data_IF_150983567816
#
_entry.id   IF_150983567816
#
_cell.length_a   1.000
_cell.length_b   1.000
_cell.length_c   1.000
_cell.angle_alpha   90.00
_cell.angle_beta   90.00
_cell.angle_gamma   90.00
#
_symmetry.space_group_name_H-M   'P 1'
#
loop_
_entity.id
_entity.type
_entity.pdbx_description
1 polymer ?
#
# COMPACT_ATOMS: atom_id res chain seq x y z
N UNK A 1 53.53 -4.07 -26.21
CA UNK A 1 53.93 -3.48 -24.97
C UNK A 1 53.55 -2.28 -25.05
N UNK A 2 52.42 -2.15 -23.44
CA UNK A 2 52.48 -2.56 -22.73
C UNK A 2 50.81 -2.48 -22.29
N UNK A 3 51.28 -3.79 -21.31
CA UNK A 3 49.82 -3.79 -20.55
C UNK A 3 49.66 -2.52 -19.28
N UNK A 4 48.22 -1.95 -19.45
CA UNK A 4 48.27 -1.58 -17.67
C UNK A 4 46.50 -2.03 -17.07
N UNK A 5 46.66 -3.00 -16.11
CA UNK A 5 45.72 -3.03 -15.51
C UNK A 5 45.18 -2.00 -14.16
N UNK A 6 44.31 -1.43 -14.59
CA UNK A 6 43.14 -0.89 -13.72
C UNK A 6 42.17 -1.34 -13.79
N UNK A 7 42.28 -2.04 -12.35
CA UNK A 7 40.93 -2.35 -11.60
C UNK A 7 40.51 -1.11 -11.00
N UNK A 8 39.04 -0.99 -11.68
CA UNK A 8 37.86 0.35 -11.20
C UNK A 8 36.93 -0.18 -10.38
N UNK A 9 36.85 -0.25 -9.22
CA UNK A 9 35.91 -0.53 -8.22
C UNK A 9 34.63 0.53 -8.03
N UNK A 10 34.17 1.24 -9.21
CA UNK A 10 33.23 2.14 -8.96
C UNK A 10 32.19 1.79 -10.03
N UNK A 11 31.01 1.42 -9.96
CA UNK A 11 30.28 1.60 -10.91
C UNK A 11 29.61 2.73 -11.43
N UNK A 12 30.33 3.49 -12.46
CA UNK A 12 30.11 4.85 -13.21
C UNK A 12 30.63 4.70 -14.45
N UNK A 13 30.16 4.86 -15.69
CA UNK A 13 30.49 5.78 -16.40
C UNK A 13 29.29 5.47 -17.80
N UNK A 14 29.37 6.63 -18.68
CA UNK A 14 30.49 7.62 -19.28
C UNK A 14 29.47 9.11 -19.35
N UNK A 15 31.11 10.08 -19.27
CA UNK A 15 30.31 10.89 -18.96
C UNK A 15 30.11 11.51 -20.46
N UNK A 16 29.19 12.83 -20.87
CA UNK A 16 30.25 13.93 -21.81
C UNK A 16 29.85 15.47 -21.44
N UNK A 17 30.83 16.34 -21.53
CA UNK A 17 31.03 17.69 -21.23
C UNK A 17 32.02 18.22 -22.48
N UNK A 18 30.43 19.02 -23.17
CA UNK A 18 31.62 19.76 -24.29
C UNK A 18 30.42 21.40 -24.40
N UNK A 19 30.72 22.14 -23.62
CA UNK A 19 31.12 23.49 -24.20
C UNK A 19 30.62 24.32 -25.47
N UNK A 20 30.36 25.79 -25.82
CA UNK A 20 29.42 26.94 -25.98
C UNK A 20 28.48 27.14 -27.31
N UNK A 21 28.33 26.22 -27.76
CA UNK A 21 27.62 26.37 -29.02
C UNK A 21 26.75 25.40 -28.81
N UNK A 22 25.55 25.01 -28.38
CA UNK A 22 24.36 25.20 -28.75
C UNK A 22 23.68 24.13 -28.56
N UNK A 23 23.83 22.40 -28.53
CA UNK A 23 23.16 21.43 -28.11
C UNK A 23 22.60 20.34 -26.48
N UNK A 24 21.92 20.73 -26.17
CA UNK A 24 21.86 19.38 -25.06
C UNK A 24 22.04 18.96 -24.04
N UNK A 25 21.44 19.90 -22.77
CA UNK A 25 22.04 19.52 -21.75
C UNK A 25 20.62 17.64 -21.64
N UNK A 26 22.06 16.85 -21.26
CA UNK A 26 21.77 15.47 -20.61
C UNK A 26 21.00 15.85 -19.14
N UNK A 27 20.00 15.54 -18.70
CA UNK A 27 19.30 15.29 -17.45
C UNK A 27 20.07 13.98 -16.69
N UNK A 28 21.25 14.35 -16.26
CA UNK A 28 21.65 13.65 -15.24
C UNK A 28 21.75 13.62 -14.41
N UNK A 29 20.62 12.32 -13.55
CA UNK A 29 21.02 12.46 -12.11
C UNK A 29 22.17 12.42 -11.37
N UNK A 30 23.06 13.23 -10.66
CA UNK A 30 23.89 13.39 -10.39
C UNK A 30 23.98 11.86 -8.99
N UNK A 31 24.32 11.13 -8.70
CA UNK A 31 24.74 10.55 -6.92
C UNK A 31 24.08 11.39 -6.43
N UNK A 32 23.84 10.95 -5.22
CA UNK A 32 23.47 12.00 -3.52
C UNK A 32 24.82 12.11 -3.02
N UNK A 33 25.15 13.26 -3.11
CA UNK A 33 26.58 13.33 -2.35
C UNK A 33 26.94 13.70 -1.02
N UNK A 34 25.47 14.57 -0.66
CA UNK A 34 25.55 15.42 0.94
C UNK A 34 24.47 14.83 1.62
N UNK A 35 24.62 14.96 2.84
CA UNK A 35 23.80 14.38 3.43
C UNK A 35 22.47 15.21 3.95
N UNK A 36 22.81 16.19 3.14
CA UNK A 36 21.05 16.94 2.75
C UNK A 36 20.18 15.60 1.75
N UNK A 37 20.83 15.16 0.61
CA UNK A 37 19.93 14.55 -0.35
C UNK A 37 19.75 13.18 0.22
N UNK A 38 20.63 12.72 1.18
CA UNK A 38 20.65 11.54 2.08
C UNK A 38 18.98 11.58 3.18
N UNK A 39 18.38 12.53 3.51
CA UNK A 39 17.57 13.16 4.26
C UNK A 39 16.36 13.05 3.00
N UNK A 40 16.49 14.27 2.28
CA UNK A 40 15.38 13.87 1.07
C UNK A 40 16.15 14.69 -0.20
N UNK A 41 16.03 13.21 -1.06
CA UNK A 41 16.69 13.26 -3.06
C UNK A 41 16.46 15.06 -3.25
N UNK A 42 15.22 15.51 -3.22
CA UNK A 42 14.91 16.58 -4.21
C UNK A 42 15.30 18.03 -3.79
N UNK A 43 16.12 17.68 -1.95
CA UNK A 43 17.33 18.49 -1.68
C UNK A 43 18.73 19.39 -2.68
N UNK A 44 18.83 18.16 -3.18
CA UNK A 44 20.03 18.32 -4.28
C UNK A 44 19.83 18.92 -6.00
N UNK A 45 18.81 18.73 -5.67
CA UNK A 45 18.00 18.51 -7.47
C UNK A 45 17.93 20.40 -7.68
N UNK A 46 18.96 20.62 -9.14
CA UNK A 46 18.39 22.13 -9.42
C UNK A 46 17.07 22.50 -9.30
N UNK A 47 17.03 24.04 -8.82
CA UNK A 47 15.72 24.48 -8.66
C UNK A 47 14.27 24.38 -9.70
N UNK A 48 14.42 24.13 -10.75
CA UNK A 48 13.46 23.29 -11.77
C UNK A 48 12.99 22.41 -11.31
N UNK A 49 14.08 21.27 -11.50
CA UNK A 49 13.65 19.78 -11.08
C UNK A 49 12.76 19.92 -9.40
N UNK A 50 13.67 20.72 -8.47
CA UNK A 50 13.24 20.63 -6.97
C UNK A 50 11.48 21.19 -7.10
N UNK A 51 11.24 22.46 -7.75
CA UNK A 51 10.39 22.75 -7.96
C UNK A 51 9.13 21.98 -8.71
N UNK A 52 9.70 21.40 -9.43
CA UNK A 52 8.82 20.04 -10.17
C UNK A 52 8.17 19.14 -9.08
N UNK A 53 9.34 18.45 -8.24
CA UNK A 53 9.15 17.70 -7.96
C UNK A 53 8.44 18.19 -6.29
N UNK A 54 8.23 19.00 -6.33
CA UNK A 54 7.30 19.35 -5.00
C UNK A 54 6.03 19.92 -4.88
N UNK A 55 5.48 20.00 -6.59
CA UNK A 55 4.61 20.36 -7.06
C UNK A 55 4.05 18.61 -7.07
N UNK A 56 4.74 17.72 -7.67
CA UNK A 56 4.26 16.61 -7.92
C UNK A 56 4.03 15.57 -6.58
N UNK A 57 4.73 16.15 -5.33
CA UNK A 57 4.82 15.67 -3.96
C UNK A 57 3.08 16.00 -3.40
N UNK A 58 3.06 17.34 -3.83
CA UNK A 58 2.25 18.16 -3.40
C UNK A 58 0.77 17.65 -3.77
N UNK A 59 0.89 16.80 -5.03
CA UNK A 59 -0.26 17.04 -5.93
C UNK A 59 -0.78 15.07 -5.98
N UNK A 60 0.29 14.75 -6.58
CA UNK A 60 0.21 13.08 -6.25
C UNK A 60 0.49 12.54 -4.89
N UNK A 61 1.69 13.01 -4.30
CA UNK A 61 1.95 12.18 -3.15
C UNK A 61 0.44 12.50 -1.81
N UNK A 62 0.36 13.76 -1.81
CA UNK A 62 -0.47 14.01 -0.52
C UNK A 62 -2.29 13.49 -1.14
N UNK A 63 -2.77 13.32 -2.04
CA UNK A 63 -3.89 13.04 -2.55
C UNK A 63 -3.90 10.98 -2.00
N UNK A 64 -2.24 10.75 -2.85
CA UNK A 64 -2.37 9.02 -2.49
C UNK A 64 -2.04 8.76 -1.13
N UNK A 65 -1.59 9.99 -0.11
CA UNK A 65 -1.86 9.67 1.32
C UNK A 65 -2.89 9.94 2.05
N UNK A 66 -3.56 10.38 1.44
CA UNK A 66 -4.90 10.98 2.04
C UNK A 66 -6.27 10.06 1.84
N UNK A 67 -5.74 9.41 0.25
CA UNK A 67 -7.02 8.38 -0.12
C UNK A 67 -6.88 7.03 0.38
N UNK A 68 -5.25 6.65 0.83
CA UNK A 68 -4.97 5.60 1.41
C UNK A 68 -5.18 5.30 2.60
N UNK A 69 -4.97 6.83 3.70
CA UNK A 69 -5.60 7.00 5.06
C UNK A 69 -6.87 6.72 5.28
N UNK A 70 -8.06 7.00 4.55
CA UNK A 70 -8.93 7.14 4.19
C UNK A 70 -9.54 5.54 3.99
N UNK A 71 -8.91 4.87 3.09
CA UNK A 71 -9.07 3.54 2.63
C UNK A 71 -9.04 2.47 4.13
N UNK A 72 -7.33 2.69 4.37
CA UNK A 72 -7.53 1.84 5.95
C UNK A 72 -8.77 2.11 6.85
N UNK A 73 -9.04 3.18 6.92
CA UNK A 73 -10.26 3.62 8.16
C UNK A 73 -11.76 2.72 7.76
N UNK A 74 -12.15 3.27 6.14
CA UNK A 74 -12.91 2.32 5.92
C UNK A 74 -13.04 1.23 5.98
N UNK A 75 -11.76 -0.06 5.96
CA UNK A 75 -11.54 -1.37 6.32
C UNK A 75 -11.68 -1.97 8.06
N UNK A 76 -11.09 -0.88 8.41
CA UNK A 76 -11.37 -0.66 10.12
C UNK A 76 -12.17 0.14 10.52
N UNK A 77 -13.01 0.15 10.14
CA UNK A 77 -14.51 0.79 10.48
C UNK A 77 -15.48 -0.60 10.13
N UNK A 78 -15.35 -1.43 9.45
CA UNK A 78 -16.21 -2.36 9.14
C UNK A 78 -16.73 -3.70 10.63
N UNK A 79 -14.93 -3.79 11.29
CA UNK A 79 -14.67 -4.15 12.25
C UNK A 79 -15.38 -3.52 13.06
N UNK A 80 -14.72 -1.87 13.59
CA UNK A 80 -15.49 -0.93 14.49
C UNK A 80 -17.06 -1.24 14.42
N UNK A 81 -17.80 -0.75 13.56
CA UNK A 81 -19.29 -0.85 13.44
C UNK A 81 -19.67 -2.20 13.97
N UNK A 82 -19.62 -3.42 13.76
CA UNK A 82 -19.65 -4.44 14.25
C UNK A 82 -19.96 -4.36 15.24
N UNK A 83 -18.78 -4.34 16.25
CA UNK A 83 -18.71 -4.21 17.26
C UNK A 83 -19.83 -3.13 18.36
N UNK A 84 -20.23 -1.80 17.62
CA UNK A 84 -21.03 -0.95 17.82
C UNK A 84 -22.23 -0.83 17.54
N UNK A 85 -22.98 -1.87 17.53
CA UNK A 85 -24.41 -2.21 17.09
C UNK A 85 -24.75 -3.19 15.58
N UNK A 86 -24.29 -2.74 15.26
CA UNK A 86 -24.13 -3.48 13.66
C UNK A 86 -24.13 -5.10 13.77
N UNK A 87 -23.99 -5.69 14.81
CA UNK A 87 -24.00 -7.07 14.81
C UNK A 87 -25.92 -7.18 15.29
N UNK A 88 -26.12 -6.29 16.03
CA UNK A 88 -27.09 -6.37 16.70
C UNK A 88 -28.40 -5.84 15.71
N UNK A 89 -28.30 -4.77 15.05
CA UNK A 89 -29.03 -4.23 14.02
C UNK A 89 -29.40 -5.16 12.46
N UNK A 90 -28.34 -5.58 12.28
CA UNK A 90 -28.45 -6.63 11.21
C UNK A 90 -28.75 -7.98 11.24
N UNK A 91 -29.07 -7.99 12.63
CA UNK A 91 -29.02 -9.75 12.79
C UNK A 91 -28.14 -10.74 12.94
N UNK A 92 -26.51 -10.73 12.96
CA UNK A 92 -25.49 -10.85 12.56
C UNK A 92 -25.02 -12.06 13.35
N UNK A 93 -24.73 -13.01 13.15
CA UNK A 93 -24.49 -14.48 13.85
C UNK A 93 -23.10 -15.10 13.46
N UNK A 94 -22.56 -15.49 13.84
CA UNK A 94 -21.29 -16.88 13.98
C UNK A 94 -20.48 -16.19 12.83
N UNK A 95 -20.41 -16.51 11.34
CA UNK A 95 -19.38 -16.37 10.44
C UNK A 95 -19.72 -15.28 9.67
N UNK A 96 -20.38 -14.40 10.18
CA UNK A 96 -20.92 -13.77 8.60
C UNK A 96 -20.29 -12.08 8.94
N UNK A 97 -20.10 -11.89 9.89
CA UNK A 97 -18.43 -10.22 9.74
C UNK A 97 -17.67 -11.32 8.52
N UNK A 98 -16.76 -12.45 9.13
CA UNK A 98 -16.10 -13.11 8.30
C UNK A 98 -16.09 -13.40 6.74
N UNK A 99 -17.87 -13.44 6.62
CA UNK A 99 -17.98 -13.70 5.25
C UNK A 99 -18.11 -12.20 4.39
N UNK A 100 -18.55 -11.55 5.24
CA UNK A 100 -18.50 -9.68 5.05
C UNK A 100 -17.06 -9.55 4.34
N UNK A 101 -16.33 -9.66 4.85
CA UNK A 101 -15.00 -9.21 4.80
C UNK A 101 -14.47 -10.04 3.58
N UNK A 102 -14.46 -11.39 3.46
CA UNK A 102 -14.49 -12.47 2.42
C UNK A 102 -15.36 -11.75 1.35
N UNK A 103 -16.14 -11.44 0.82
CA UNK A 103 -16.65 -10.87 -0.35
C UNK A 103 -16.22 -9.77 -0.39
N UNK A 104 -15.90 -9.15 0.32
CA UNK A 104 -15.21 -7.64 0.23
C UNK A 104 -13.53 -8.29 -0.74
N UNK A 105 -13.01 -8.90 -0.33
CA UNK A 105 -11.85 -9.28 -0.97
C UNK A 105 -11.83 -9.70 -2.27
N UNK A 106 -13.33 -11.01 -2.42
CA UNK A 106 -13.22 -11.51 -4.13
C UNK A 106 -14.03 -10.08 -4.70
N UNK A 107 -14.68 -9.46 -4.36
CA UNK A 107 -14.78 -7.95 -5.05
C UNK A 107 -13.42 -6.70 -5.14
N UNK A 108 -12.13 -7.02 -4.19
CA UNK A 108 -11.29 -6.58 -4.92
C UNK A 108 -10.29 -7.06 -5.66
N UNK A 109 -10.38 -8.62 -5.91
CA UNK A 109 -9.47 -9.73 -6.89
C UNK A 109 -10.08 -9.53 -7.83
N UNK A 110 -11.59 -9.45 -8.28
CA UNK A 110 -12.03 -9.14 -9.55
C UNK A 110 -11.51 -7.99 -10.09
N UNK A 111 -11.83 -6.63 -9.17
CA UNK A 111 -11.46 -5.19 -9.95
C UNK A 111 -10.21 -4.57 -10.29
N UNK A 112 -9.32 -5.88 -9.69
CA UNK A 112 -8.00 -5.20 -9.35
C UNK A 112 -7.09 -4.93 -10.77
N UNK A 113 -7.65 -6.50 -11.60
CA UNK A 113 -7.10 -6.92 -12.85
C UNK A 113 -7.51 -5.86 -14.04
N UNK A 114 -8.70 -5.80 -14.12
CA UNK A 114 -9.44 -4.89 -14.83
C UNK A 114 -9.15 -3.41 -14.60
N UNK A 115 -8.93 -3.00 -13.20
CA UNK A 115 -9.11 -1.70 -13.17
C UNK A 115 -7.92 -0.91 -13.72
N UNK A 116 -6.29 -1.74 -13.28
CA UNK A 116 -5.38 -1.90 -13.91
C UNK A 116 -4.75 -1.65 -15.04
N UNK A 117 -5.35 -2.40 -15.67
CA UNK A 117 -5.64 -2.63 -17.66
C UNK A 117 -5.88 -1.21 -18.18
N UNK A 118 -7.31 -0.84 -17.04
CA UNK A 118 -7.83 0.18 -17.77
C UNK A 118 -7.01 1.57 -17.37
N UNK A 119 -6.18 1.55 -16.41
CA UNK A 119 -5.45 2.78 -16.28
C UNK A 119 -4.13 2.54 -17.64
N UNK A 120 -4.05 1.82 -18.23
CA UNK A 120 -2.83 1.59 -19.06
C UNK A 120 -3.65 2.36 -20.68
N UNK A 121 -4.95 2.33 -20.76
CA UNK A 121 -5.34 2.76 -22.04
C UNK A 121 -6.53 4.20 -21.67
N UNK A 122 -7.17 4.30 -20.16
CA UNK A 122 -7.60 5.57 -20.10
C UNK A 122 -6.73 6.26 -19.06
N UNK A 123 -5.79 7.49 -19.00
CA UNK A 123 -5.82 8.24 -18.55
C UNK A 123 -5.79 7.82 -16.81
N UNK A 124 -4.96 7.83 -16.13
CA UNK A 124 -5.33 8.30 -14.64
C UNK A 124 -6.09 8.82 -13.41
N UNK A 125 -6.04 10.19 -14.60
CA UNK A 125 -6.81 11.41 -14.08
C UNK A 125 -8.08 11.02 -13.71
N UNK A 126 -8.76 10.02 -15.10
CA UNK A 126 -10.06 9.52 -15.19
C UNK A 126 -10.26 8.83 -14.16
N UNK A 127 -9.55 7.61 -14.72
CA UNK A 127 -9.93 6.19 -13.46
C UNK A 127 -9.43 5.92 -12.31
N UNK A 128 -8.73 7.03 -11.76
CA UNK A 128 -8.93 6.85 -9.92
C UNK A 128 -9.62 7.30 -9.82
N UNK A 129 -10.04 8.29 -9.54
CA UNK A 129 -10.94 9.49 -9.36
C UNK A 129 -12.05 8.58 -9.45
N UNK A 130 -12.82 8.54 -10.62
CA UNK A 130 -13.71 7.81 -10.59
C UNK A 130 -14.33 6.19 -9.45
N UNK A 131 -13.40 5.92 -9.56
CA UNK A 131 -13.07 4.78 -9.04
C UNK A 131 -13.28 4.77 -7.11
N UNK A 132 -12.39 5.79 -7.21
CA UNK A 132 -13.10 6.84 -5.68
C UNK A 132 -14.13 6.55 -5.15
N UNK A 133 -14.82 7.86 -6.52
CA UNK A 133 -16.41 8.31 -6.24
C UNK A 133 -17.15 6.80 -6.58
N UNK A 134 -17.07 5.86 -6.86
CA UNK A 134 -17.78 4.81 -7.22
C UNK A 134 -17.83 4.12 -5.45
N UNK A 135 -16.54 3.81 -5.11
CA UNK A 135 -16.12 3.44 -3.40
C UNK A 135 -17.24 4.22 -2.32
N UNK A 136 -16.80 5.71 -2.74
CA UNK A 136 -17.32 6.62 -1.91
C UNK A 136 -18.57 6.54 -1.42
N UNK A 137 -19.31 6.23 -3.00
CA UNK A 137 -20.95 6.44 -2.51
C UNK A 137 -21.21 4.78 -2.43
N UNK A 138 -20.81 4.00 -2.40
CA UNK A 138 -21.01 2.38 -1.97
C UNK A 138 -20.75 2.56 -0.42
N UNK A 139 -19.70 3.20 -0.40
CA UNK A 139 -19.57 3.26 1.38
C UNK A 139 -20.70 3.61 2.15
N UNK A 140 -21.16 5.09 1.78
CA UNK A 140 -22.27 5.87 2.62
C UNK A 140 -23.80 5.08 2.09
N UNK A 141 -23.74 4.07 1.17
CA UNK A 141 -25.13 2.99 0.85
C UNK A 141 -24.76 2.38 2.36
N UNK A 142 -24.09 2.22 2.38
CA UNK A 142 -23.60 0.93 3.63
C UNK A 142 -24.07 1.05 4.56
N UNK A 143 -24.16 2.33 4.92
CA UNK A 143 -24.97 3.22 6.44
C UNK A 143 -26.52 2.66 6.31
N UNK A 144 -26.95 2.49 5.03
CA UNK A 144 -28.59 2.67 4.69
C UNK A 144 -29.28 0.75 4.71
N UNK A 145 -28.44 0.08 5.33
CA UNK A 145 -28.68 -1.38 5.21
C UNK A 145 -29.51 -1.97 6.38
N UNK A 146 -29.98 -2.83 6.03
CA UNK A 146 -31.01 -3.46 6.66
C UNK A 146 -31.26 -5.02 7.26
N UNK A 147 -29.44 -5.73 6.13
CA UNK A 147 -29.65 -6.77 6.79
C UNK A 147 -28.32 -6.81 6.10
N UNK A 148 -27.80 -8.37 6.52
CA UNK A 148 -26.68 -8.83 6.67
C UNK A 148 -26.59 -8.98 4.49
N UNK A 149 -27.16 -9.50 4.07
CA UNK A 149 -27.43 -9.72 2.41
C UNK A 149 -27.34 -8.25 1.92
N UNK A 150 -27.54 -7.41 2.17
CA UNK A 150 -27.91 -5.99 1.78
C UNK A 150 -25.79 -5.71 2.10
N UNK A 151 -25.23 -5.87 2.99
CA UNK A 151 -23.84 -5.61 3.71
C UNK A 151 -23.56 -6.64 2.50
N UNK A 152 -23.18 -7.45 2.26
CA UNK A 152 -22.55 -8.29 1.31
C UNK A 152 -22.60 -8.13 -0.39
N UNK A 153 -23.78 -7.10 -0.71
CA UNK A 153 -23.70 -6.80 -1.87
C UNK A 153 -22.69 -5.61 -2.11
N UNK A 154 -23.03 -4.72 -1.55
CA UNK A 154 -22.40 -3.23 -0.68
C UNK A 154 -20.60 -3.69 -0.81
N UNK A 155 -20.78 -4.80 0.19
CA UNK A 155 -19.26 -5.15 0.20
C UNK A 155 -18.52 -5.56 -0.74
N UNK A 156 -18.70 -6.11 -1.42
CA UNK A 156 -18.92 -6.51 -2.92
C UNK A 156 -18.12 -5.08 -3.40
N UNK A 157 -19.34 -4.56 -4.07
CA UNK A 157 -19.01 -2.99 -4.83
C UNK A 157 -17.79 -2.06 -3.82
N UNK A 158 -17.60 -2.24 -2.47
CA UNK A 158 -16.67 -1.68 -2.42
C UNK A 158 -15.26 -2.22 -2.30
N UNK A 159 -15.59 -3.46 -2.14
CA UNK A 159 -13.59 -3.87 -2.92
C UNK A 159 -13.35 -4.04 -4.22
N UNK A 160 -14.56 -3.92 -5.39
CA UNK A 160 -14.43 -3.84 -6.57
C UNK A 160 -14.28 -1.91 -6.78
N UNK A 161 -14.86 -1.18 -6.66
CA UNK A 161 -14.09 -0.02 -6.70
C UNK A 161 -12.72 0.24 -5.83
N UNK A 162 -12.58 -0.30 -4.85
CA UNK A 162 -11.42 0.18 -4.04
C UNK A 162 -9.89 -0.81 -4.72
N UNK A 163 -10.30 -1.39 -5.64
CA UNK A 163 -9.71 -2.39 -5.98
C UNK A 163 -8.08 -1.64 -6.91
N UNK A 164 -8.57 -0.68 -7.68
CA UNK A 164 -7.42 0.08 -8.01
C UNK A 164 -6.99 1.06 -8.32
N UNK A 165 -7.25 1.10 -7.05
CA UNK A 165 -6.70 2.54 -6.09
C UNK A 165 -4.87 1.91 -5.62
N UNK A 166 -4.82 0.85 -4.98
CA UNK A 166 -3.69 0.85 -4.07
C UNK A 166 -2.53 0.42 -5.46
N UNK A 167 -3.01 -0.44 -6.42
CA UNK A 167 -1.82 -0.70 -7.73
C UNK A 167 -1.40 0.38 -8.55
N UNK A 168 -2.69 1.28 -8.84
CA UNK A 168 -2.93 2.57 -9.71
C UNK A 168 -1.88 3.41 -8.91
N UNK A 169 -1.86 4.08 -7.87
CA UNK A 169 -1.06 4.99 -7.47
C UNK A 169 0.41 4.20 -7.12
N UNK A 170 0.81 3.16 -7.55
CA UNK A 170 1.74 3.02 -7.58
C UNK A 170 2.63 2.64 -8.82
N UNK A 171 1.92 2.09 -9.45
CA UNK A 171 2.16 2.61 -11.08
C UNK A 171 2.32 4.28 -10.89
N UNK A 172 1.48 4.95 -10.79
CA UNK A 172 1.62 6.21 -10.96
C UNK A 172 2.86 6.93 -10.22
N UNK A 173 3.04 6.30 -9.11
CA UNK A 173 4.74 6.99 -8.58
C UNK A 173 5.66 6.60 -9.40
N UNK A 174 5.44 5.24 -9.87
CA UNK A 174 6.07 4.95 -10.41
C UNK A 174 6.54 5.67 -11.91
N UNK A 175 5.68 5.94 -13.02
CA UNK A 175 5.53 6.60 -14.30
C UNK A 175 6.01 8.75 -13.67
N UNK A 176 5.83 8.87 -12.32
CA UNK A 176 6.47 10.37 -12.30
C UNK A 176 8.00 10.64 -11.65
N UNK A 177 8.06 9.42 -10.64
CA UNK A 177 9.42 9.11 -9.65
C UNK A 177 10.35 8.46 -10.37
N UNK A 178 11.49 9.16 -9.76
CA UNK A 178 12.76 8.65 -10.76
C UNK A 178 13.31 7.17 -9.53
N UNK A 179 13.47 6.03 -9.97
CA UNK A 179 13.95 4.87 -9.14
C UNK A 179 15.13 5.29 -7.63
N UNK A 180 15.31 6.59 -7.63
CA UNK A 180 16.09 7.24 -6.55
C UNK A 180 14.91 7.86 -5.73
N UNK A 181 14.02 8.15 -6.28
CA UNK A 181 13.37 8.71 -5.50
C UNK A 181 11.59 8.19 -5.20
N UNK A 182 11.20 7.04 -5.61
CA UNK A 182 9.72 6.72 -5.32
C UNK A 182 9.89 5.70 -4.12
N UNK A 183 11.10 5.63 -3.57
CA UNK A 183 11.19 4.27 -2.54
C UNK A 183 10.49 5.03 -1.38
N UNK A 184 11.40 6.33 -0.60
CA UNK A 184 10.51 7.04 0.35
C UNK A 184 9.48 7.66 0.10
N UNK A 185 8.84 7.74 -0.86
CA UNK A 185 7.71 8.18 -1.49
C UNK A 185 6.41 7.47 -1.24
N UNK A 186 7.03 5.95 -1.60
CA UNK A 186 6.10 4.81 -1.91
C UNK A 186 5.79 4.51 -0.19
N UNK A 187 7.23 4.75 0.83
CA UNK A 187 7.14 4.71 1.66
C UNK A 187 5.97 5.80 2.88
N UNK A 188 6.23 6.88 2.36
CA UNK A 188 5.10 7.85 3.03
C UNK A 188 3.87 7.51 2.71
N UNK A 189 3.51 7.08 1.66
CA UNK A 189 2.48 6.62 1.30
C UNK A 189 1.48 5.24 1.76
N UNK A 190 2.23 4.58 2.32
CA UNK A 190 1.94 3.60 3.20
C UNK A 190 2.04 3.52 4.70
N UNK A 191 2.37 4.82 5.06
CA UNK A 191 2.58 5.06 6.55
C UNK A 191 1.32 5.39 7.12
N UNK A 192 0.90 6.35 5.65
CA UNK A 192 -0.31 7.42 5.63
C UNK A 192 -1.25 6.09 5.99
N UNK A 193 -1.29 4.90 5.63
CA UNK A 193 -2.85 4.09 5.76
C UNK A 193 -2.51 3.41 7.02
N UNK A 194 -1.57 3.24 7.24
CA UNK A 194 -0.93 2.37 8.78
C UNK A 194 -1.52 3.86 10.16
N UNK A 195 -1.58 4.94 9.86
CA UNK A 195 -1.75 5.85 10.91
C UNK A 195 -3.73 6.21 10.59
N UNK A 196 -3.86 5.95 9.02
CA UNK A 196 -5.31 5.96 8.73
C UNK A 196 -6.25 4.70 9.84
N UNK A 197 -5.74 3.54 9.74
CA UNK A 197 -6.40 2.11 11.08
C UNK A 197 -6.41 2.93 12.27
N UNK A 198 -5.17 3.85 12.69
CA UNK A 198 -4.93 4.10 13.84
C UNK A 198 -5.99 4.97 14.36
N UNK A 199 -6.38 5.86 13.39
CA UNK A 199 -7.30 6.71 13.81
C UNK A 199 -8.46 6.48 13.57
N UNK A 200 -9.39 5.35 12.83
CA UNK A 200 -10.55 4.92 12.79
C UNK A 200 -10.96 4.53 13.84
N UNK A 201 -10.59 3.35 14.83
CA UNK A 201 -11.09 3.65 16.49
C UNK A 201 -11.24 5.12 17.35
N UNK A 202 -10.56 5.82 16.83
CA UNK A 202 -10.76 7.39 17.60
C UNK A 202 -12.24 7.78 16.67
N UNK A 203 -12.16 7.53 15.47
CA UNK A 203 -13.25 8.12 14.85
C UNK A 203 -14.86 7.62 15.13
N UNK A 204 -14.53 6.34 15.38
CA UNK A 204 -15.68 5.12 15.73
C UNK A 204 -16.53 5.53 17.42
N UNK A 205 -15.33 5.61 18.30
CA UNK A 205 -15.82 6.00 19.41
C UNK A 205 -16.23 7.34 19.62
N UNK A 206 -15.87 8.58 18.81
CA UNK A 206 -16.39 10.11 19.24
C UNK A 206 -17.85 9.82 18.69
N UNK A 207 -17.83 9.10 17.02
CA UNK A 207 -19.60 8.90 16.76
C UNK A 207 -20.31 7.79 16.87
N UNK A 208 -19.88 6.98 17.85
CA UNK A 208 -21.16 6.33 19.04
C UNK A 208 -21.51 7.12 20.02
N UNK A 209 -20.39 8.14 20.67
CA UNK A 209 -20.68 8.71 21.90
C UNK A 209 -21.32 9.97 21.48
N UNK A 210 -21.12 10.44 20.48
CA UNK A 210 -21.61 11.72 19.93
C UNK A 210 -22.92 11.98 19.50
N UNK A 211 -22.72 10.80 18.46
CA UNK A 211 -23.87 10.57 17.07
C UNK A 211 -24.57 9.26 17.52
N UNK A 212 -24.56 8.96 18.29
CA UNK A 212 -25.71 7.63 18.31
C UNK A 212 -27.41 8.11 18.62
N UNK A 213 -27.95 7.99 18.29
CA UNK A 213 -29.18 8.02 18.20
C UNK A 213 -29.74 8.99 17.43
N UNK A 214 -28.87 9.92 17.23
CA UNK A 214 -29.25 11.21 16.15
C UNK A 214 -29.87 10.67 15.25
N UNK A 215 -30.62 11.59 14.99
CA UNK A 215 -31.86 11.54 14.06
C UNK A 215 -32.35 10.21 13.47
N UNK A 216 -32.50 9.33 15.26
CA UNK A 216 -33.21 7.63 15.17
C UNK A 216 -31.93 7.04 14.37
N UNK A 217 -30.75 7.65 13.76
CA UNK A 217 -29.34 6.40 13.20
C UNK A 217 -28.58 5.97 14.48
N UNK A 218 -28.39 4.30 14.17
CA UNK A 218 -27.05 4.09 15.11
C UNK A 218 -26.02 4.57 14.93
N UNK A 219 -25.32 4.75 15.78
CA UNK A 219 -23.84 5.23 16.03
C UNK A 219 -22.82 4.69 14.97
N UNK A 220 -22.72 3.44 14.21
CA UNK A 220 -22.07 2.62 14.08
C UNK A 220 -22.52 3.12 11.99
N UNK A 221 -23.74 3.68 12.21
CA UNK A 221 -24.63 4.30 10.34
C UNK A 221 -24.00 5.51 10.04
N UNK A 222 -23.55 6.47 11.40
CA UNK A 222 -22.77 7.57 11.02
C UNK A 222 -21.27 7.65 11.09
N UNK A 223 -20.74 6.25 11.05
CA UNK A 223 -18.99 5.94 10.92
C UNK A 223 -18.76 6.23 9.34
N UNK A 224 -20.11 5.00 8.51
CA UNK A 224 -20.09 5.32 7.10
C UNK A 224 -20.51 6.29 6.74
N UNK A 225 -21.20 7.35 6.98
CA UNK A 225 -21.67 8.64 6.48
C UNK A 225 -20.32 9.42 6.39
N UNK A 226 -19.68 9.52 7.51
CA UNK A 226 -18.46 10.75 8.01
C UNK A 226 -17.33 9.93 6.89
N UNK A 227 -17.38 8.84 6.88
CA UNK A 227 -16.27 8.11 5.60
C UNK A 227 -17.10 8.62 4.54
N UNK A 228 -17.88 8.43 4.18
CA UNK A 228 -17.93 8.80 2.89
C UNK A 228 -18.25 10.91 2.70
N UNK A 229 -18.02 11.10 3.51
CA UNK A 229 -18.66 12.66 3.14
C UNK A 229 -16.71 12.87 3.34
N UNK A 230 -15.48 12.85 4.16
CA UNK A 230 -14.50 12.79 3.68
C UNK A 230 -13.98 12.27 2.15
N UNK A 231 -14.55 11.19 1.86
CA UNK A 231 -14.12 10.33 0.94
C UNK A 231 -14.23 11.22 -0.53
N UNK A 232 -15.94 11.25 -0.95
CA UNK A 232 -16.45 12.49 -1.87
C UNK A 232 -15.77 13.21 -1.34
N UNK A 233 -15.27 14.40 -1.54
CA UNK A 233 -15.07 15.79 -1.60
C UNK A 233 -13.01 15.22 -2.12
N UNK A 234 -12.73 14.62 -2.00
CA UNK A 234 -11.77 14.08 -2.03
C UNK A 234 -11.37 13.56 -3.34
N UNK A 235 -12.01 11.80 -3.54
CA UNK A 235 -12.40 11.92 -4.60
C UNK A 235 -12.77 12.57 -6.23
N UNK A 236 -13.64 13.41 -5.59
CA UNK A 236 -14.29 15.15 -6.53
C UNK A 236 -12.64 15.97 -6.98
N UNK A 237 -12.02 16.33 -5.94
CA UNK A 237 -11.00 16.85 -6.11
C UNK A 237 -9.49 16.24 -7.12
N UNK A 238 -10.02 14.72 -6.80
CA UNK A 238 -8.78 13.83 -7.64
C UNK A 238 -9.13 14.35 -8.95
N UNK A 239 -10.31 14.63 -9.70
CA UNK A 239 -10.43 15.19 -11.25
C UNK A 239 -9.73 16.28 -11.72
N UNK A 240 -9.43 17.12 -10.40
CA UNK A 240 -8.83 18.58 -10.96
C UNK A 240 -7.29 18.50 -10.86
N UNK A 241 -7.19 17.55 -9.48
CA UNK A 241 -5.70 17.42 -8.97
C UNK A 241 -4.30 16.30 -9.35
N UNK A 242 -5.58 15.41 -10.05
CA UNK A 242 -4.54 14.26 -10.12
C UNK A 242 -4.03 14.43 -11.44
N UNK A 243 -2.97 14.15 -11.76
CA UNK A 243 -2.40 14.53 -13.11
C UNK A 243 -2.38 13.14 -14.11
N UNK A 244 -2.39 13.84 -15.39
CA UNK A 244 -1.85 12.80 -16.52
C UNK A 244 -0.20 11.81 -16.27
N UNK A 245 -0.19 10.54 -17.33
CA UNK A 245 1.15 10.22 -17.24
C UNK A 245 1.83 11.65 -17.91
N UNK A 246 2.98 11.45 -17.40
CA UNK A 246 4.34 12.60 -18.40
C UNK A 246 3.99 12.26 -20.12
N UNK A 247 4.42 10.78 -19.84
CA UNK A 247 4.19 10.39 -21.52
C UNK A 247 3.18 10.36 -22.09
N UNK A 248 1.52 10.94 -21.94
CA UNK A 248 0.49 11.54 -22.69
C UNK A 248 0.61 12.40 -23.09
N UNK A 249 1.52 13.28 -22.88
CA UNK A 249 2.11 14.61 -23.53
C UNK A 249 0.86 15.51 -23.46
N UNK A 250 0.04 15.94 -22.47
CA UNK A 250 -0.92 16.47 -22.04
C UNK A 250 -0.37 16.91 -20.76
N UNK A 251 -0.12 17.99 -20.73
CA UNK A 251 -0.06 19.04 -19.27
C UNK A 251 -0.82 19.11 -18.24
N UNK A 252 -0.54 19.09 -17.35
CA UNK A 252 -1.74 19.71 -16.02
C UNK A 252 -1.90 21.01 -16.10
N UNK A 253 -3.02 21.55 -15.77
CA UNK A 253 -3.12 22.76 -15.20
C UNK A 253 -2.00 23.55 -13.81
N UNK A 254 -1.57 22.84 -12.88
CA UNK A 254 -0.73 23.27 -12.16
C UNK A 254 0.73 22.72 -12.49
N UNK A 255 1.12 22.45 -13.58
CA UNK A 255 2.52 22.29 -14.29
C UNK A 255 2.43 23.52 -15.42
N UNK A 256 3.50 24.16 -15.39
CA UNK A 256 3.57 24.77 -16.73
C UNK A 256 3.96 23.88 -17.70
N UNK A 257 4.51 24.39 -19.38
CA UNK A 257 4.94 23.51 -20.05
C UNK A 257 6.41 23.15 -20.25
N UNK A 258 7.17 23.90 -19.82
CA UNK A 258 9.09 23.41 -19.11
C UNK A 258 8.89 22.28 -18.16
N UNK A 259 7.98 22.75 -17.19
CA UNK A 259 8.05 22.07 -16.23
C UNK A 259 7.42 20.42 -16.67
N UNK A 260 6.75 20.56 -17.92
CA UNK A 260 5.44 19.46 -18.45
C UNK A 260 7.16 18.40 -19.24
N UNK A 261 8.01 19.39 -19.75
CA UNK A 261 9.06 18.84 -20.79
C UNK A 261 9.95 18.11 -20.18
N UNK A 262 10.27 18.95 -18.84
CA UNK A 262 11.08 18.26 -17.68
C UNK A 262 10.82 17.34 -17.66
N UNK A 263 9.68 17.38 -17.23
CA UNK A 263 9.56 15.68 -16.64
C UNK A 263 9.29 14.82 -17.42
N UNK A 264 9.18 15.08 -18.86
CA UNK A 264 9.00 14.17 -20.11
C UNK A 264 10.35 13.52 -20.36
N UNK A 265 11.48 14.42 -19.73
CA UNK A 265 12.82 14.16 -20.06
C UNK A 265 13.43 13.11 -18.87
N UNK A 266 13.00 13.67 -18.06
CA UNK A 266 13.94 12.92 -16.79
C UNK A 266 12.92 11.83 -16.92
N UNK A 267 11.93 11.54 -17.16
CA UNK A 267 11.29 9.79 -17.58
C UNK A 267 11.94 9.10 -18.95
N UNK A 268 12.31 9.45 -19.88
CA UNK A 268 12.78 9.51 -21.04
C UNK A 268 14.66 8.89 -20.65
N UNK A 269 15.30 9.96 -19.55
CA UNK A 269 17.11 9.42 -19.28
C UNK A 269 16.82 8.24 -18.46
N UNK A 270 15.65 7.54 -18.09
CA UNK A 270 15.58 6.47 -17.52
C UNK A 270 15.23 5.13 -17.70
N UNK A 271 14.49 5.48 -19.29
CA UNK A 271 14.32 4.57 -20.51
C UNK A 271 13.09 3.99 -19.98
N UNK A 272 12.57 5.33 -19.59
CA UNK A 272 10.74 4.86 -19.59
C UNK A 272 9.58 4.95 -20.88
N UNK A 273 9.58 4.20 -21.23
CA UNK A 273 8.76 3.64 -22.89
C UNK A 273 7.49 3.99 -22.64
N UNK A 274 6.85 5.01 -23.46
CA UNK A 274 5.21 5.69 -23.46
C UNK A 274 4.96 4.30 -23.89
N UNK A 275 3.28 4.82 -23.33
CA UNK A 275 2.38 3.46 -23.66
C UNK A 275 2.57 2.58 -25.22
N UNK A 276 2.18 1.30 -25.30
CA UNK A 276 1.77 0.38 -25.96
C UNK A 276 0.35 -0.28 -26.22
N UNK A 277 0.14 -0.62 -27.21
CA UNK A 277 -1.15 -1.56 -27.13
C UNK A 277 -0.82 -2.85 -27.14
N UNK A 278 -1.77 -3.03 -26.42
CA UNK A 278 -1.84 -4.71 -25.82
C UNK A 278 -1.85 -5.70 -27.11
N UNK A 279 -1.17 -5.79 -27.78
CA UNK A 279 -0.86 -7.02 -28.72
C UNK A 279 -1.09 -8.59 -28.29
N UNK A 280 -1.59 -9.78 -28.80
CA UNK A 280 -1.37 -11.22 -28.45
C UNK A 280 -0.22 -11.39 -28.71
N UNK A 281 0.78 -10.76 -29.30
CA UNK A 281 2.38 -10.81 -29.00
C UNK A 281 2.95 -10.95 -28.14
N UNK A 282 2.62 -9.33 -27.39
CA UNK A 282 3.28 -8.72 -26.50
C UNK A 282 2.30 -9.65 -24.72
N UNK A 283 0.98 -10.17 -25.08
CA UNK A 283 0.38 -10.64 -23.67
C UNK A 283 1.30 -11.91 -23.83
N UNK A 284 1.62 -12.64 -24.73
CA UNK A 284 2.14 -14.08 -24.86
C UNK A 284 3.81 -13.74 -24.58
N UNK A 285 4.44 -12.66 -24.62
CA UNK A 285 5.55 -12.56 -24.00
C UNK A 285 6.12 -11.98 -22.48
N UNK A 286 5.09 -11.67 -22.08
CA UNK A 286 4.69 -10.85 -20.66
C UNK A 286 4.26 -12.20 -20.10
N UNK A 287 3.18 -12.92 -20.34
CA UNK A 287 3.01 -14.60 -19.81
C UNK A 287 4.53 -15.41 -19.84
N UNK A 288 5.32 -15.70 -21.12
CA UNK A 288 6.36 -16.14 -20.80
C UNK A 288 7.63 -15.64 -20.21
N UNK A 289 7.94 -14.66 -19.73
CA UNK A 289 9.20 -13.77 -18.50
C UNK A 289 8.25 -14.27 -17.55
N UNK A 290 9.67 -14.58 -16.53
CA UNK A 290 10.39 -14.80 -15.63
C UNK A 290 9.82 -13.87 -14.49
N UNK A 291 9.32 -12.96 -15.08
CA UNK A 291 8.84 -11.56 -13.83
C UNK A 291 7.79 -11.80 -13.34
N UNK A 292 6.87 -12.23 -14.43
CA UNK A 292 5.66 -12.83 -14.09
C UNK A 292 5.34 -13.46 -12.97
N UNK A 293 6.03 -14.03 -12.42
CA UNK A 293 5.72 -15.44 -11.79
C UNK A 293 7.02 -14.97 -10.38
N UNK A 294 8.06 -14.65 -10.74
CA UNK A 294 8.83 -14.40 -9.54
C UNK A 294 8.45 -12.98 -8.90
N UNK A 295 8.05 -12.01 -9.12
CA UNK A 295 7.74 -10.38 -9.11
C UNK A 295 6.89 -10.54 -7.98
N UNK A 296 5.50 -11.11 -8.51
CA UNK A 296 4.50 -11.20 -7.57
C UNK A 296 4.39 -12.53 -6.49
N UNK A 297 5.52 -13.43 -6.67
CA UNK A 297 5.77 -14.08 -5.53
C UNK A 297 6.65 -14.04 -4.81
N UNK A 298 7.33 -12.73 -4.81
CA UNK A 298 8.14 -11.90 -3.79
C UNK A 298 7.37 -11.50 -3.22
N UNK A 299 6.25 -10.56 -3.66
CA UNK A 299 5.50 -9.71 -2.66
C UNK A 299 3.99 -10.93 -2.09
N UNK A 300 4.15 -11.94 -2.83
CA UNK A 300 2.85 -13.14 -2.32
C UNK A 300 3.78 -13.58 -0.90
N UNK A 301 5.03 -13.46 -0.64
CA UNK A 301 5.78 -14.06 0.31
C UNK A 301 6.06 -13.13 1.52
N UNK A 302 6.11 -12.04 1.15
CA UNK A 302 6.39 -10.99 1.99
C UNK A 302 5.02 -10.52 2.94
N UNK A 303 4.19 -10.77 1.75
CA UNK A 303 2.46 -10.17 2.14
C UNK A 303 2.29 -11.45 3.44
N UNK A 304 2.32 -12.55 3.16
CA UNK A 304 1.66 -13.88 3.47
C UNK A 304 2.74 -14.02 4.54
N UNK A 305 3.89 -13.56 4.98
CA UNK A 305 5.05 -14.34 5.55
C UNK A 305 4.88 -13.87 7.56
N UNK A 306 3.87 -13.04 7.65
CA UNK A 306 3.60 -12.54 8.78
C UNK A 306 2.07 -12.97 9.49
N UNK A 307 1.65 -13.43 10.48
CA UNK A 307 0.54 -13.50 10.70
C UNK A 307 -0.36 -12.55 10.93
N UNK A 308 -1.14 -11.98 9.92
CA UNK A 308 -1.79 -10.61 9.62
C UNK A 308 -2.72 -10.29 11.33
N UNK A 309 -2.90 -9.30 12.27
CA UNK A 309 -3.97 -9.12 13.61
C UNK A 309 -3.48 -10.41 14.48
N UNK A 310 -2.73 -11.24 14.18
CA UNK A 310 -2.45 -11.99 15.31
C UNK A 310 -2.33 -11.51 16.92
N UNK A 311 -1.53 -10.87 17.02
CA UNK A 311 -1.59 -10.19 18.93
C UNK A 311 -2.60 -10.26 19.26
N UNK A 312 -3.78 -9.24 18.47
CA UNK A 312 -4.82 -9.01 18.61
C UNK A 312 -6.31 -10.60 19.16
N UNK A 313 -5.78 -11.10 17.73
CA UNK A 313 -6.47 -12.83 18.44
C UNK A 313 -5.82 -13.91 19.41
N UNK A 314 -4.58 -13.51 19.45
CA UNK A 314 -3.94 -14.14 20.72
C UNK A 314 -4.57 -13.61 22.00
N UNK A 315 -4.42 -12.49 22.37
CA UNK A 315 -5.11 -11.74 23.36
C UNK A 315 -6.52 -11.97 23.77
N UNK A 316 -6.87 -12.01 22.81
CA UNK A 316 -9.02 -12.32 22.56
C UNK A 316 -8.57 -13.91 23.13
N UNK A 317 -7.62 -14.54 22.71
CA UNK A 317 -8.23 -16.64 23.12
C UNK A 317 -7.78 -16.45 24.50
N UNK A 318 -7.42 -15.42 25.35
CA UNK A 318 -7.61 -15.89 26.77
C UNK A 318 -8.86 -15.61 27.19
N UNK A 319 -9.74 -14.92 26.73
CA UNK A 319 -11.20 -14.61 27.52
C UNK A 319 -11.86 -16.21 26.64
N UNK A 320 -11.45 -16.65 25.72
CA UNK A 320 -11.98 -18.36 25.37
C UNK A 320 -12.90 -19.06 26.45
N UNK A 321 -13.64 -19.33 26.26
CA UNK A 321 -14.43 -20.55 27.27
C UNK A 321 -14.34 -21.80 27.05
N UNK A 322 -13.86 -22.64 27.84
CA UNK A 322 -12.87 -22.62 28.69
C UNK A 322 -11.54 -21.81 28.63
N UNK A 323 -11.38 -20.65 29.36
CA UNK A 323 -9.80 -19.73 29.03
C UNK A 323 -8.99 -21.55 29.36
N UNK A 324 -7.82 -21.05 28.15
CA UNK A 324 -6.32 -21.62 28.02
C UNK A 324 -5.51 -21.33 29.21
N UNK A 325 -5.90 -20.03 30.60
CA UNK A 325 -4.94 -19.98 31.58
C UNK A 325 -5.90 -19.44 32.37
N UNK A 326 -5.94 -19.73 33.26
CA UNK A 326 -7.24 -19.49 34.58
C UNK A 326 -6.72 -18.27 34.81
N UNK A 327 -8.08 -17.38 35.56
CA UNK A 327 -7.53 -16.18 35.79
C UNK A 327 -6.51 -14.91 34.97
N UNK A 328 -6.55 -15.34 33.88
CA UNK A 328 -5.73 -14.22 32.91
C UNK A 328 -7.00 -13.89 31.92
N UNK A 329 -7.49 -12.87 31.77
CA UNK A 329 -8.08 -12.05 30.89
C UNK A 329 -7.15 -11.09 30.43
N UNK A 330 -8.18 -10.23 29.12
CA UNK A 330 -7.62 -8.93 28.71
C UNK A 330 -9.29 -8.41 28.15
N UNK A 331 -8.98 -7.06 28.69
CA UNK A 331 -10.29 -6.48 28.68
C UNK A 331 -10.50 -5.99 27.38
N UNK A 332 -11.46 -5.30 26.55
CA UNK A 332 -11.68 -5.05 25.22
C UNK A 332 -10.74 -3.85 24.77
N UNK A 333 -10.29 -2.60 25.84
CA UNK A 333 -9.55 -1.89 25.34
C UNK A 333 -7.62 -2.32 25.32
N UNK A 334 -7.71 -3.20 26.35
CA UNK A 334 -6.16 -3.74 26.40
C UNK A 334 -6.05 -4.79 24.82
N UNK A 335 -7.13 -5.77 24.34
CA UNK A 335 -7.01 -5.91 23.12
C UNK A 335 -6.76 -5.44 22.15
N UNK A 336 -7.37 -4.05 22.27
CA UNK A 336 -7.33 -3.11 20.79
C UNK A 336 -5.82 -2.10 21.00
N UNK A 337 -5.74 -1.80 22.48
CA UNK A 337 -4.41 -0.54 22.65
C UNK A 337 -2.74 -1.74 22.95
N UNK A 338 -2.75 -2.71 22.94
CA UNK A 338 -1.53 -3.58 23.40
C UNK A 338 -1.05 -3.88 21.78
N UNK A 339 -1.81 -4.14 20.92
CA UNK A 339 -0.97 -3.99 19.44
C UNK A 339 -0.64 -2.96 18.87
N UNK A 340 -0.40 -1.58 19.24
CA UNK A 340 -0.39 -0.33 19.15
C UNK A 340 1.32 -0.15 18.92
N UNK A 341 2.28 -0.62 19.65
CA UNK A 341 3.74 -0.77 19.79
C UNK A 341 3.98 -1.27 18.95
N UNK A 342 3.86 -2.60 18.01
CA UNK A 342 3.93 -3.07 16.90
C UNK A 342 3.75 -2.23 15.44
N UNK A 343 2.55 -1.54 15.62
CA UNK A 343 2.17 -0.51 13.93
C UNK A 343 3.56 0.86 14.47
N UNK A 344 3.17 1.32 15.02
CA UNK A 344 4.71 2.19 16.13
C UNK A 344 5.72 2.17 15.45
N UNK A 345 6.53 0.54 16.20
CA UNK A 345 7.59 -0.09 15.44
C UNK A 345 7.60 -0.46 13.43
N UNK A 346 6.53 -0.61 13.19
CA UNK A 346 6.64 -0.77 11.44
C UNK A 346 6.66 0.43 11.42
N UNK A 347 6.04 1.70 11.10
CA UNK A 347 6.34 2.90 10.80
C UNK A 347 8.36 3.65 11.13
N UNK A 348 8.55 3.12 11.93
CA UNK A 348 10.14 3.41 12.62
C UNK A 348 10.89 2.82 11.34
N UNK A 349 10.39 1.91 11.19
CA UNK A 349 11.07 0.79 10.70
C UNK A 349 11.50 1.18 8.87
N UNK A 350 9.95 1.24 8.41
CA UNK A 350 9.38 1.73 7.43
C UNK A 350 10.26 2.92 6.66
N UNK A 351 10.28 3.60 7.41
CA UNK A 351 11.11 4.97 7.08
C UNK A 351 12.46 5.19 6.98
N UNK A 352 13.26 4.37 8.53
CA UNK A 352 14.45 3.87 8.25
C UNK A 352 15.08 3.73 6.77
N UNK A 353 14.00 2.17 6.51
CA UNK A 353 14.32 1.05 5.61
C UNK A 353 13.90 1.91 4.09
N UNK A 354 13.41 3.00 3.90
CA UNK A 354 13.08 3.91 3.02
C UNK A 354 14.61 4.89 2.59
N UNK A 355 14.30 5.60 3.49
CA UNK A 355 15.66 6.64 4.23
C UNK A 355 17.29 5.58 3.42
N UNK A 356 17.54 4.65 3.99
CA UNK A 356 18.63 3.73 3.93
C UNK A 356 18.71 3.58 2.26
N UNK A 357 17.94 3.04 2.45
CA UNK A 357 17.54 2.46 0.42
C UNK A 357 17.84 3.37 -0.79
N UNK A 358 16.91 4.78 -0.38
CA UNK A 358 16.91 5.51 -1.45
C UNK A 358 18.23 6.21 -1.39
N UNK A 359 18.53 6.33 -0.26
CA UNK A 359 20.31 7.55 0.17
C UNK A 359 21.23 6.48 0.10
N UNK A 360 21.83 6.26 1.17
CA UNK A 360 23.42 5.12 1.50
C UNK A 360 23.67 4.58 0.30
N UNK A 361 21.93 3.40 0.05
CA UNK A 361 22.13 2.51 -0.96
C UNK A 361 21.80 2.67 -2.47
N UNK A 362 21.79 3.66 -2.87
CA UNK A 362 22.04 4.85 -3.95
C UNK A 362 20.48 4.51 -4.79
N UNK A 363 19.75 3.65 -4.38
CA UNK A 363 17.98 3.08 -4.59
C UNK A 363 18.17 1.61 -5.09
N UNK A 364 19.34 0.73 -4.25
CA UNK A 364 19.32 -0.60 -3.70
C UNK A 364 18.49 -1.18 -3.49
N UNK A 365 17.43 -2.20 -3.63
CA UNK A 365 16.33 -2.64 -2.97
C UNK A 365 16.19 -3.89 -2.50
N UNK A 366 17.18 -4.73 -3.34
CA UNK A 366 17.49 -6.11 -2.76
C UNK A 366 17.78 -6.37 -1.52
N UNK A 367 19.03 -5.36 -0.52
CA UNK A 367 19.27 -5.76 0.61
C UNK A 367 18.16 -6.01 1.53
N UNK A 368 17.35 -5.31 1.46
CA UNK A 368 15.76 -4.95 2.56
C UNK A 368 15.18 -5.99 2.51
N UNK A 369 15.01 -6.11 1.12
CA UNK A 369 14.12 -7.40 0.77
C UNK A 369 14.34 -8.78 1.37
N UNK A 370 15.71 -9.56 0.95
CA UNK A 370 16.42 -10.34 1.68
C UNK A 370 16.47 -9.99 3.52
N UNK A 371 16.97 -8.82 4.03
CA UNK A 371 17.58 -8.68 5.18
C UNK A 371 15.14 -8.46 5.72
N UNK A 372 14.99 -8.44 4.95
CA UNK A 372 13.69 -8.34 5.60
C UNK A 372 12.38 -9.59 6.03
N UNK A 373 13.05 -10.76 4.87
CA UNK A 373 12.58 -11.89 4.47
C UNK A 373 13.77 -12.94 5.78
N UNK A 374 14.93 -12.95 5.86
CA UNK A 374 15.28 -13.58 7.29
C UNK A 374 15.07 -12.84 8.35
N UNK A 375 15.04 -11.62 8.81
CA UNK A 375 13.83 -11.11 10.20
C UNK A 375 12.85 -11.62 10.47
N UNK A 376 11.54 -11.86 9.37
CA UNK A 376 10.55 -12.26 9.35
C UNK A 376 10.76 -13.80 9.76
N UNK A 377 11.60 -14.38 8.89
CA UNK A 377 11.80 -16.03 9.23
C UNK A 377 12.27 -16.20 10.74
N UNK A 378 13.18 -15.23 11.04
CA UNK A 378 13.69 -15.23 12.35
C UNK A 378 12.62 -15.27 13.28
N UNK A 379 11.56 -14.02 13.07
CA UNK A 379 10.28 -14.59 14.31
C UNK A 379 9.41 -14.93 14.06
N UNK A 380 9.49 -15.84 12.93
CA UNK A 380 8.33 -16.52 13.03
C UNK A 380 9.40 -18.13 13.31
N UNK A 381 10.26 -18.72 13.52
CA UNK A 381 11.02 -19.76 14.23
C UNK A 381 10.81 -19.45 16.18
N UNK A 382 11.30 -17.87 15.88
CA UNK A 382 10.77 -18.07 17.65
C UNK A 382 9.30 -17.85 18.36
N UNK A 383 8.49 -17.42 17.55
CA UNK A 383 6.70 -17.72 17.95
C UNK A 383 6.44 -19.84 17.61
N UNK A 384 7.33 -20.32 16.75
CA UNK A 384 7.56 -21.72 17.22
C UNK A 384 7.91 -22.33 18.12
N UNK A 385 8.92 -21.59 18.50
CA UNK A 385 10.10 -21.99 19.88
C UNK A 385 9.38 -21.55 21.22
N UNK A 386 8.05 -20.62 20.87
CA UNK A 386 7.35 -20.41 22.28
C UNK A 386 6.04 -20.95 22.65
N UNK A 387 6.10 -21.27 24.04
CA UNK A 387 4.67 -21.66 24.25
C UNK A 387 3.45 -20.37 24.05
N UNK A 388 2.72 -21.19 24.08
CA UNK A 388 1.43 -19.74 23.40
C UNK A 388 0.52 -19.34 24.47
N UNK A 389 0.98 -19.77 26.11
CA UNK A 389 -0.08 -19.25 27.18
C UNK A 389 1.10 -18.79 28.36
N UNK A 390 2.69 -19.71 28.13
CA UNK A 390 3.33 -19.35 29.33
C UNK A 390 3.79 -18.24 29.68
N UNK A 391 4.64 -18.08 28.62
CA UNK A 391 5.29 -16.68 28.92
C UNK A 391 4.86 -15.75 28.05
N UNK A 392 3.88 -14.43 28.92
CA UNK A 392 3.13 -13.45 27.95
C UNK A 392 3.82 -12.51 27.87
N UNK A 393 4.67 -11.90 28.52
CA UNK A 393 5.36 -10.98 28.52
C UNK A 393 6.33 -10.99 27.16
N UNK A 394 6.78 -12.04 27.49
CA UNK A 394 8.34 -12.09 26.62
C UNK A 394 7.35 -12.18 25.06
N UNK A 395 6.33 -13.12 25.05
CA UNK A 395 5.75 -13.00 23.70
C UNK A 395 4.78 -12.42 23.10
N UNK A 396 4.77 -11.35 23.99
CA UNK A 396 3.92 -9.64 23.21
C UNK A 396 5.25 -8.95 23.09
N UNK A 397 6.33 -8.88 23.56
CA UNK A 397 7.89 -8.17 23.09
C UNK A 397 8.18 -8.91 21.93
N UNK A 398 7.91 -9.97 21.47
CA UNK A 398 7.98 -10.49 20.02
C UNK A 398 7.32 -10.54 19.05
N UNK A 399 5.80 -10.21 19.38
CA UNK A 399 5.04 -9.70 18.67
C UNK A 399 5.46 -8.50 18.29
N UNK A 400 5.82 -7.41 18.89
CA UNK A 400 6.02 -5.96 18.88
C UNK A 400 7.64 -5.79 17.89
N UNK A 401 8.35 -6.57 18.03
CA UNK A 401 9.59 -6.54 17.34
C UNK A 401 9.43 -7.60 15.88
N UNK A 402 8.70 -8.05 15.77
CA UNK A 402 8.50 -9.12 14.69
C UNK A 402 7.69 -8.25 12.94
N UNK A 403 7.20 -7.01 13.12
CA UNK A 403 7.25 -5.91 12.08
C UNK A 403 8.08 -5.54 11.90
N UNK A 404 9.90 -5.39 12.35
CA UNK A 404 10.70 -4.52 11.93
C UNK A 404 11.42 -5.42 10.38
N UNK A 405 10.81 -6.49 10.16
CA UNK A 405 11.08 -6.74 8.84
C UNK A 405 10.22 -6.52 7.59
N UNK A 406 9.18 -6.16 7.88
CA UNK A 406 7.96 -5.91 7.20
C UNK A 406 7.97 -4.37 5.95
N UNK A 407 9.28 -4.07 6.67
CA UNK A 407 9.71 -2.17 5.57
C UNK A 407 9.85 -2.80 4.31
N UNK A 408 9.55 -4.00 3.55
CA UNK A 408 10.03 -4.36 2.37
C UNK A 408 9.14 -3.98 1.34
N UNK A 409 7.30 -4.24 1.83
CA UNK A 409 6.69 -4.35 0.90
C UNK A 409 6.75 -3.00 -0.22
N UNK A 410 6.48 -2.01 0.07
CA UNK A 410 6.78 -0.79 -1.00
C UNK A 410 8.10 -0.44 -1.74
N UNK A 411 9.03 -1.10 -0.61
CA UNK A 411 10.01 -1.21 -1.96
C UNK A 411 9.75 -2.36 -2.61
N UNK A 412 8.95 -3.48 -2.83
CA UNK A 412 8.93 -4.52 -3.25
C UNK A 412 8.35 -3.82 -4.88
N UNK A 413 7.11 -3.33 -4.67
CA UNK A 413 6.56 -2.57 -5.47
C UNK A 413 7.10 -1.81 -6.31
N UNK A 414 8.07 -0.80 -6.01
CA UNK A 414 8.83 -0.01 -6.35
C UNK A 414 10.18 -0.82 -6.95
N UNK A 415 10.82 -2.20 -6.81
CA UNK A 415 11.60 -2.99 -7.69
C UNK A 415 10.98 -3.40 -8.71
N UNK A 416 9.82 -3.59 -8.97
CA UNK A 416 9.01 -4.20 -10.16
C UNK A 416 8.86 -3.21 -10.77
N UNK A 417 8.42 -2.23 -10.23
CA UNK A 417 8.47 -0.61 -11.41
C UNK A 417 9.64 -0.50 -12.06
N UNK A 418 11.26 -0.45 -11.26
CA UNK A 418 12.09 -0.63 -11.99
C UNK A 418 12.80 -1.48 -12.67
N UNK A 419 12.69 -2.56 -12.20
CA UNK A 419 12.85 -4.00 -13.53
C UNK A 419 12.04 -4.13 -15.15
N UNK A 420 10.71 -3.48 -14.43
CA UNK A 420 9.97 -3.42 -15.81
C UNK A 420 10.06 -1.80 -16.35
N UNK A 421 10.54 -1.03 -16.33
CA UNK A 421 11.08 0.11 -16.58
C UNK A 421 10.26 0.65 -18.06
N UNK A 422 10.81 -0.58 -18.99
CA UNK A 422 10.97 -0.37 -20.08
C UNK A 422 9.18 -1.23 -21.08
N UNK A 423 8.86 -1.60 -20.02
CA UNK A 423 7.31 -1.75 -20.18
C UNK A 423 5.88 -1.41 -19.63
N UNK A 424 5.81 -0.22 -19.76
CA UNK A 424 4.16 0.20 -18.90
C UNK A 424 3.18 -0.66 -18.25
N UNK A 425 2.74 -1.28 -19.78
CA UNK A 425 1.83 -2.03 -19.71
C UNK A 425 1.61 -3.90 -19.01
N UNK A 426 3.85 -3.54 -18.96
CA UNK A 426 3.94 -5.22 -18.20
C UNK A 426 4.01 -4.52 -17.07
N UNK A 427 4.57 -3.21 -16.29
CA UNK A 427 4.47 -2.52 -15.04
C UNK A 427 3.12 -2.51 -14.33
N UNK A 428 2.16 -1.75 -14.96
CA UNK A 428 1.14 -1.96 -14.41
C UNK A 428 0.15 -3.51 -14.21
N UNK A 429 0.36 -4.12 -14.99
CA UNK A 429 -0.05 -5.54 -14.91
C UNK A 429 0.95 -6.47 -13.69
N UNK A 430 2.21 -6.20 -13.39
CA UNK A 430 2.28 -6.65 -12.57
C UNK A 430 2.65 -6.48 -11.19
N UNK A 431 2.60 -5.17 -10.87
CA UNK A 431 2.04 -4.26 -9.41
C UNK A 431 0.89 -4.66 -9.49
N UNK A 432 -0.10 -4.91 -10.08
CA UNK A 432 -1.49 -5.34 -10.43
C UNK A 432 -1.52 -7.01 -9.76
N UNK A 433 -1.07 -7.60 -10.52
CA UNK A 433 -0.84 -9.42 -9.75
C UNK A 433 -0.10 -9.91 -8.48
N UNK A 434 0.75 -8.70 -8.17
CA UNK A 434 1.44 -8.44 -7.33
C UNK A 434 0.17 -8.49 -5.90
N UNK A 435 -0.29 -7.28 -6.19
CA UNK A 435 -0.85 -7.32 -4.87
C UNK A 435 -2.22 -8.48 -4.98
N UNK A 436 -2.41 -8.24 -6.36
CA UNK A 436 -3.59 -9.27 -6.54
C UNK A 436 -3.71 -10.79 -5.70
N UNK A 437 -2.65 -11.68 -6.04
CA UNK A 437 -2.30 -13.33 -6.14
C UNK A 437 -1.92 -12.78 -4.39
N UNK A 438 -1.43 -12.00 -3.70
CA UNK A 438 -1.74 -11.97 -2.07
C UNK A 438 -2.98 -11.85 -1.20
N UNK A 439 -3.80 -10.84 -2.16
CA UNK A 439 -4.95 -10.97 -1.28
C UNK A 439 -5.75 -12.33 -1.72
N UNK A 440 -5.63 -13.19 -3.28
CA UNK A 440 -5.96 -14.53 -2.90
C UNK A 440 -5.44 -15.53 -2.04
N UNK A 441 -4.31 -15.66 -1.70
CA UNK A 441 -3.57 -16.38 -0.76
C UNK A 441 -4.10 -16.56 0.76
N UNK A 442 -4.57 -15.15 1.09
CA UNK A 442 -5.06 -14.65 2.21
C UNK A 442 -6.60 -15.25 2.40
N UNK A 443 -7.57 -14.62 1.56
CA UNK A 443 -8.71 -15.39 1.35
C UNK A 443 -8.86 -17.10 1.32
N UNK A 444 -7.73 -18.06 0.84
CA UNK A 444 -7.89 -19.14 0.81
C UNK A 444 -7.16 -19.56 2.16
N UNK A 445 -5.63 -19.03 2.62
CA UNK A 445 -5.15 -19.62 4.02
C UNK A 445 -6.00 -19.53 5.18
N UNK A 446 -7.07 -18.35 5.23
CA UNK A 446 -7.77 -17.95 6.15
C UNK A 446 -9.24 -19.02 6.27
N UNK A 447 -9.92 -19.68 5.45
CA UNK A 447 -10.69 -20.83 5.11
C UNK A 447 -9.75 -22.26 5.23
N UNK A 448 -8.44 -22.24 4.73
CA UNK A 448 -7.73 -24.09 5.20
C UNK A 448 -7.35 -24.11 6.72
N UNK A 449 -7.13 -22.67 7.51
CA UNK A 449 -6.87 -22.74 8.44
C UNK A 449 -7.95 -22.10 9.61
N UNK A 450 -8.92 -22.59 9.74
CA UNK A 450 -10.34 -21.84 10.22
C UNK A 450 -9.80 -21.70 11.97
N UNK A 451 -9.64 -20.12 12.42
CA UNK A 451 -9.41 -20.07 13.41
C UNK A 451 -10.07 -20.43 14.49
N UNK A 452 -11.02 -21.19 14.13
CA UNK A 452 -12.31 -21.86 14.77
C UNK A 452 -12.18 -23.50 14.75
N UNK A 453 -11.71 -24.30 15.77
CA UNK A 453 -10.94 -25.40 16.20
C UNK A 453 -10.27 -25.99 16.18
N UNK A 454 -9.09 -26.05 15.76
CA UNK A 454 -7.83 -26.44 16.02
C UNK A 454 -6.78 -26.36 16.60
N UNK A 455 -6.50 -24.50 16.64
CA UNK A 455 -5.39 -24.23 17.79
C UNK A 455 -5.79 -24.36 19.05
N UNK A 456 -7.18 -24.83 19.39
CA UNK A 456 -7.42 -25.21 20.88
C UNK A 456 -6.93 -26.61 21.44
N UNK A 457 -6.04 -27.25 20.60
CA UNK A 457 -5.58 -28.46 20.52
C UNK A 457 -4.35 -29.58 20.39
N UNK A 458 -3.03 -27.73 20.01
CA UNK A 458 -1.75 -28.55 20.01
C UNK A 458 -1.00 -27.61 20.84
#
# INVERSE_FOLDING_TARGET
MTEVQGRSSEGYVPLVEAQPDGTHHEVVVKPVQTWKGYIWDTWELPPDQRRLLFKVDAFILTFASIGYFLKNIDQTNVNNAFLSGMEEDLEMYGNQLVTSTSIWTVGYVIGQIPSNLLLTRISPRWVIPSLEVGWGIATICTSAVQSYRGLYALRFFVGFFESGFYPGIHYMLGSWYTPREIGKRAMLFWIAGSIGSMFSGFLQAAAYTNLDGVHGRAGWRWLFIIDGIITLPLAVAGYFFFPNLPQDGKRTWWTTEDEHILSVKRMQAIGRAGKQPWTRAKVKKTLRSWHTYHLPLLYILWNNGNPQAAMGYWLKSFNAQPPPMPGKSFSVPEINSLPIPTTAIFILMALTWAWTSDGPLQGKRWPFIYAGAALTLIFNLLFLSMPLYSDIDSRMVVYWLSHIGHGAGPLILSWINEICSADTEKRALLVAVANDLAYVVQAIVGRIFPSSKHLLTC
#
